data_IF_264779933079
#
_entry.id   IF_264779933079
#
_cell.length_a   1.000
_cell.length_b   1.000
_cell.length_c   1.000
_cell.angle_alpha   90.00
_cell.angle_beta   90.00
_cell.angle_gamma   90.00
#
_symmetry.space_group_name_H-M   'P 1'
#
loop_
_entity.id
_entity.type
_entity.pdbx_description
1 polymer ?
#
# COMPACT_ATOMS: atom_id res chain seq x y z
N UNK A 1 -2.10 20.23 -16.57
CA UNK A 1 -0.85 19.35 -16.54
C UNK A 1 -1.39 17.26 -16.87
N UNK A 2 -0.93 16.85 -17.56
CA UNK A 2 -0.94 15.54 -17.82
C UNK A 2 -1.10 14.46 -17.23
N UNK A 3 -1.80 13.67 -16.88
CA UNK A 3 -1.66 12.10 -15.98
C UNK A 3 -0.33 11.52 -16.32
N UNK A 4 0.28 10.83 -15.51
CA UNK A 4 1.11 9.90 -15.50
C UNK A 4 0.95 8.77 -16.65
N UNK A 5 1.80 8.68 -17.21
CA UNK A 5 1.88 7.43 -17.83
C UNK A 5 2.09 5.96 -16.77
N UNK A 6 1.80 5.13 -17.22
CA UNK A 6 1.97 3.63 -16.31
C UNK A 6 3.64 3.41 -15.58
N UNK A 7 4.31 3.88 -16.74
CA UNK A 7 5.97 4.16 -16.17
C UNK A 7 6.21 5.05 -15.36
N UNK A 8 5.63 5.89 -15.75
CA UNK A 8 5.66 7.22 -14.29
C UNK A 8 5.09 6.65 -13.25
N UNK A 9 4.05 6.15 -13.06
CA UNK A 9 3.39 5.61 -11.96
C UNK A 9 4.00 4.65 -11.42
N UNK A 10 4.66 3.45 -12.03
CA UNK A 10 5.17 2.55 -11.54
C UNK A 10 6.88 3.67 -11.37
N UNK A 11 7.70 4.54 -11.31
CA UNK A 11 8.47 4.83 -10.86
C UNK A 11 8.10 5.64 -9.24
N UNK A 12 7.10 6.34 -9.45
CA UNK A 12 6.53 7.31 -8.60
C UNK A 12 6.27 6.42 -7.06
N UNK A 13 5.58 5.13 -7.78
CA UNK A 13 5.32 3.93 -6.93
C UNK A 13 6.63 3.45 -5.83
N UNK A 14 7.46 3.33 -6.66
CA UNK A 14 9.06 2.63 -6.35
C UNK A 14 9.67 3.58 -5.46
N UNK A 15 9.68 5.14 -5.88
CA UNK A 15 10.16 6.39 -5.03
C UNK A 15 9.62 6.77 -4.07
N UNK A 16 8.04 6.43 -3.71
CA UNK A 16 7.39 6.51 -2.30
C UNK A 16 7.50 5.45 -1.82
N UNK A 17 7.98 3.87 -1.95
CA UNK A 17 8.02 2.91 -0.96
C UNK A 17 9.38 3.38 -0.46
N UNK A 18 10.52 3.84 -0.82
CA UNK A 18 11.87 4.81 -0.85
C UNK A 18 11.38 5.83 0.62
N UNK A 19 10.21 6.42 0.00
CA UNK A 19 10.23 7.43 0.74
C UNK A 19 9.62 7.12 1.90
N UNK A 20 8.49 5.95 2.01
CA UNK A 20 7.73 5.39 3.33
C UNK A 20 8.58 4.76 4.40
N UNK A 21 10.00 4.32 4.08
CA UNK A 21 10.76 4.27 5.38
C UNK A 21 11.82 5.56 5.71
N UNK A 22 12.02 6.78 5.53
CA UNK A 22 12.53 7.77 5.64
C UNK A 22 11.60 8.62 6.78
N UNK A 23 10.38 8.26 6.67
CA UNK A 23 8.97 9.39 6.94
C UNK A 23 10.06 9.63 8.71
N UNK A 24 9.49 10.92 9.20
CA UNK A 24 9.70 11.44 10.12
C UNK A 24 9.50 10.86 11.23
N UNK A 25 7.98 10.65 11.15
CA UNK A 25 7.60 9.89 12.10
C UNK A 25 6.59 8.53 11.66
N UNK A 26 6.77 7.91 13.17
CA UNK A 26 6.53 6.25 12.48
C UNK A 26 4.88 6.27 12.11
N UNK A 27 4.65 5.89 11.22
CA UNK A 27 3.11 6.07 11.24
C UNK A 27 2.29 4.92 12.10
N UNK A 28 1.17 5.57 12.00
CA UNK A 28 0.42 4.35 13.55
C UNK A 28 -0.27 3.19 12.26
N UNK A 29 -0.70 2.10 13.32
CA UNK A 29 -0.99 0.72 12.96
C UNK A 29 -2.12 0.28 11.60
N UNK A 30 -2.96 1.63 11.60
CA UNK A 30 -4.09 1.98 10.70
C UNK A 30 -3.33 2.18 9.51
N UNK A 31 -2.46 2.99 9.13
CA UNK A 31 -1.61 3.76 8.06
C UNK A 31 -0.61 2.75 7.77
N UNK A 32 -0.22 2.10 8.40
CA UNK A 32 1.11 0.65 8.16
C UNK A 32 0.20 -0.07 7.80
N UNK A 33 -1.19 -0.61 7.51
CA UNK A 33 -2.38 -1.52 7.46
C UNK A 33 -2.34 -0.93 5.68
N UNK A 34 -2.81 0.31 6.03
CA UNK A 34 -2.94 1.01 4.74
C UNK A 34 -2.00 0.62 3.61
N UNK A 35 -0.71 1.22 3.80
CA UNK A 35 0.31 1.31 3.12
C UNK A 35 1.16 -0.44 2.24
N UNK A 36 0.94 -1.08 3.45
CA UNK A 36 0.94 -2.63 3.34
C UNK A 36 0.04 -2.93 2.22
N UNK A 37 -1.26 -2.73 2.51
CA UNK A 37 -2.29 -3.20 1.67
C UNK A 37 -2.41 -3.01 0.47
N UNK A 38 -2.09 -1.36 0.02
CA UNK A 38 -2.14 -0.61 -1.55
C UNK A 38 -0.75 -1.33 -1.98
N UNK A 39 0.53 -1.45 -1.64
CA UNK A 39 1.79 -1.85 -1.66
C UNK A 39 1.34 -3.53 -2.39
N UNK A 40 0.49 -4.50 -1.28
CA UNK A 40 0.28 -6.26 -2.05
C UNK A 40 -0.37 -5.82 -3.05
N UNK A 41 -1.73 -5.20 -2.98
CA UNK A 41 -2.64 -5.36 -4.78
C UNK A 41 -1.78 -4.30 -5.99
N UNK A 42 -1.09 -3.70 -5.58
CA UNK A 42 -0.45 -3.00 -6.93
C UNK A 42 0.96 -3.95 -7.21
N UNK A 43 1.53 -4.59 -6.36
CA UNK A 43 2.61 -5.91 -6.49
C UNK A 43 1.87 -7.35 -7.06
N UNK A 44 0.60 -7.26 -6.18
CA UNK A 44 0.60 -9.23 -6.53
C UNK A 44 -0.87 -9.09 -6.73
N UNK A 45 -1.40 -8.29 -6.39
CA UNK A 45 -3.42 -8.12 -7.37
C UNK A 45 -3.78 -8.81 -5.70
N UNK A 46 -4.93 -9.27 -6.50
CA UNK A 46 -5.93 -9.88 -5.65
C UNK A 46 -5.25 -10.89 -4.50
N UNK A 47 -5.87 -10.82 -3.49
CA UNK A 47 -5.43 -11.92 -2.01
C UNK A 47 -5.62 -12.37 -2.54
N UNK A 48 -4.45 -13.90 -2.41
CA UNK A 48 -3.85 -14.90 -2.42
C UNK A 48 -3.64 -15.66 -1.13
N UNK A 49 -4.11 -17.28 -1.37
CA UNK A 49 -3.82 -18.05 -0.57
C UNK A 49 -4.85 -17.57 1.20
N UNK A 50 -4.24 -18.39 2.25
CA UNK A 50 -4.93 -18.87 3.54
C UNK A 50 -4.89 -17.27 4.08
N UNK A 51 -5.68 -17.10 4.94
CA UNK A 51 -6.05 -16.07 5.89
C UNK A 51 -4.86 -16.83 7.42
N UNK A 52 -3.82 -16.07 7.23
CA UNK A 52 -3.31 -16.66 8.77
C UNK A 52 -4.03 -16.74 10.42
N UNK A 53 -3.86 -18.15 10.42
CA UNK A 53 -4.75 -18.59 11.79
C UNK A 53 -4.55 -18.74 13.17
N UNK A 54 -4.91 -18.68 14.03
CA UNK A 54 -4.69 -18.90 15.65
C UNK A 54 -4.05 -17.67 16.02
N UNK A 55 -2.89 -17.66 16.43
CA UNK A 55 -2.30 -16.64 17.53
C UNK A 55 -1.92 -14.82 16.39
N UNK A 56 -1.37 -15.32 14.91
CA UNK A 56 -1.05 -14.34 14.31
C UNK A 56 -2.16 -12.93 14.10
N UNK A 57 -2.33 -11.99 15.20
CA UNK A 57 -2.90 -11.55 14.85
C UNK A 57 -2.86 -10.16 13.76
N UNK A 58 -1.41 -10.01 13.80
CA UNK A 58 -0.75 -8.22 12.76
C UNK A 58 -0.94 -9.45 11.21
N UNK A 59 -0.50 -10.54 10.99
CA UNK A 59 -0.49 -11.08 9.85
C UNK A 59 -2.11 -11.06 9.27
N UNK A 60 -3.25 -11.73 10.61
CA UNK A 60 -4.20 -11.62 10.02
C UNK A 60 -5.17 -10.41 9.58
N UNK A 61 -4.76 -9.25 10.21
CA UNK A 61 -4.90 -7.86 10.06
C UNK A 61 -4.59 -7.41 9.03
N UNK A 62 -3.09 -7.65 8.46
CA UNK A 62 -2.33 -7.21 7.21
C UNK A 62 -3.57 -7.76 5.81
N UNK A 63 -3.35 -9.31 6.23
CA UNK A 63 -4.45 -10.27 4.81
C UNK A 63 -5.70 -9.42 5.06
N UNK A 64 -6.21 -8.68 5.77
CA UNK A 64 -7.86 -8.17 6.11
C UNK A 64 -7.29 -7.48 5.29
N UNK A 65 -6.90 -6.34 5.59
CA UNK A 65 -6.45 -5.12 5.12
C UNK A 65 -6.72 -5.16 3.17
N UNK A 66 -5.79 -6.14 3.01
CA UNK A 66 -5.34 -6.80 1.35
C UNK A 66 -6.81 -7.17 0.34
N UNK A 67 -6.98 -7.86 1.34
CA UNK A 67 -8.40 -8.49 1.04
C UNK A 67 -9.99 -7.60 0.90
N UNK A 68 -9.41 -6.68 1.67
CA UNK A 68 -10.54 -5.28 1.36
C UNK A 68 -10.67 -4.94 0.08
N UNK A 69 -8.94 -4.93 -1.06
CA UNK A 69 -8.96 -4.33 -2.34
C UNK A 69 -9.04 -5.23 -3.15
N UNK A 70 -9.83 -6.12 -3.13
CA UNK A 70 -9.92 -7.17 -4.14
C UNK A 70 -10.81 -6.37 -5.62
N UNK A 71 -10.41 -6.67 -6.72
CA UNK A 71 -11.12 -6.02 -7.68
C UNK A 71 -10.09 -4.49 -7.91
N UNK A 72 -9.32 -3.84 -7.16
CA UNK A 72 -9.35 -2.79 -7.18
C UNK A 72 -7.93 -2.70 -8.12
N UNK A 73 -7.42 -1.85 -9.61
CA UNK A 73 -6.15 -2.42 -10.29
C UNK A 73 -5.17 -2.06 -9.51
N UNK A 74 -3.93 -2.66 -10.27
CA UNK A 74 -2.37 -2.41 -9.69
C UNK A 74 -2.34 -0.44 -9.80
N UNK A 75 -2.85 -0.30 -10.56
CA UNK A 75 -2.69 1.31 -10.91
C UNK A 75 -3.53 2.24 -10.00
N UNK A 76 -4.44 1.89 -9.75
CA UNK A 76 -5.53 2.41 -8.35
C UNK A 76 -4.70 2.03 -7.32
N UNK A 77 -4.18 1.32 -6.93
CA UNK A 77 -3.62 0.59 -5.64
C UNK A 77 -1.74 1.59 -5.34
N UNK A 78 -0.89 1.30 -6.53
CA UNK A 78 0.26 2.38 -6.88
C UNK A 78 -0.49 4.06 -6.59
N UNK A 79 -1.39 4.47 -6.95
CA UNK A 79 -1.74 5.91 -6.95
C UNK A 79 -2.21 6.00 -5.39
N UNK A 80 -3.26 5.18 -4.47
CA UNK A 80 -3.59 5.31 -3.18
C UNK A 80 -2.17 5.37 -2.35
N UNK A 81 -1.36 4.23 -2.86
CA UNK A 81 -0.10 4.21 -2.20
C UNK A 81 0.76 5.65 -2.31
N UNK A 82 1.19 6.32 -3.13
CA UNK A 82 1.73 7.14 -3.10
C UNK A 82 0.92 8.32 -2.27
N UNK A 83 -0.29 8.98 -2.53
CA UNK A 83 -0.97 9.77 -1.76
C UNK A 83 -1.03 9.17 -0.47
N UNK A 84 -0.62 8.51 0.31
CA UNK A 84 -0.85 7.90 1.61
C UNK A 84 0.87 8.34 2.19
N UNK A 85 1.63 8.02 1.24
CA UNK A 85 3.01 8.51 1.51
C UNK A 85 3.42 9.97 1.22
N UNK A 86 2.56 10.59 0.36
CA UNK A 86 2.92 12.06 0.31
C UNK A 86 1.92 12.68 1.57
N UNK A 87 1.07 12.03 2.40
CA UNK A 87 0.19 12.51 3.28
C UNK A 87 0.99 12.79 4.60
N UNK A 88 1.75 11.37 4.90
CA UNK A 88 2.54 11.13 5.73
C UNK A 88 3.76 12.29 6.03
N UNK A 89 4.25 12.43 4.67
CA UNK A 89 5.33 13.12 4.66
C UNK A 89 4.94 14.86 4.50
N UNK A 90 3.99 14.76 4.74
CA UNK A 90 3.44 16.40 5.08
C UNK A 90 3.33 16.51 6.66
N UNK A 91 3.08 15.70 7.52
CA UNK A 91 2.52 15.79 8.46
C UNK A 91 3.87 16.36 9.78
#
# INVERSE_FOLDING_TARGET
MAAPKKVDLKAQFEAAAEAAKKTKKKPDNATLLKLYSYYKQATEGDVTGARPGGFDFVGGAKYDAWAKLKGMSADDAMTNYIKQVDRLNRE
#
